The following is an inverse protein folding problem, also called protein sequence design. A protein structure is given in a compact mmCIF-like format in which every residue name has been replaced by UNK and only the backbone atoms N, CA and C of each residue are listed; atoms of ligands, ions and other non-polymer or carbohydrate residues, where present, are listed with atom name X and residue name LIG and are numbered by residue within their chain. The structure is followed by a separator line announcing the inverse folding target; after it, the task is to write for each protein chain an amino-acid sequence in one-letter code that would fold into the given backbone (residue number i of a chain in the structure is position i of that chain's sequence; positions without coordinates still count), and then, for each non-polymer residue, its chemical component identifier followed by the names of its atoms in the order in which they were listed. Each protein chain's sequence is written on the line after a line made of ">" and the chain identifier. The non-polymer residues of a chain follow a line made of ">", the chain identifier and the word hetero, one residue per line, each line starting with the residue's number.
data_IF_268297542130
#
_entry.id   IF_268297542130
#
_cell.length_a   1.000
_cell.length_b   1.000
_cell.length_c   1.000
_cell.angle_alpha   90.00
_cell.angle_beta   90.00
_cell.angle_gamma   90.00
#
_symmetry.space_group_name_H-M   'P 1'
#
loop_
_entity.id
_entity.type
_entity.pdbx_description
1 polymer ?
#
# COMPACT_ATOMS: atom_id res chain seq x y z
N UNK A 1 -22.53 -19.48 -1.31
CA UNK A 1 -23.69 -19.51 -1.50
C UNK A 1 -24.36 -18.41 -2.02
N UNK A 2 -24.33 -18.30 -3.56
CA UNK A 2 -24.62 -16.79 -4.15
C UNK A 2 -26.35 -16.62 -3.86
N UNK A 3 -26.90 -16.75 -2.62
CA UNK A 3 -28.00 -16.73 -1.99
C UNK A 3 -27.94 -14.84 -1.36
N UNK A 4 -29.32 -14.50 -1.07
CA UNK A 4 -29.15 -13.08 -0.62
C UNK A 4 -29.06 -13.62 1.13
N UNK A 5 -28.24 -13.04 1.25
CA UNK A 5 -27.57 -13.05 2.44
C UNK A 5 -26.23 -13.86 3.27
N UNK A 6 -25.65 -14.43 2.01
CA UNK A 6 -24.51 -15.28 2.02
C UNK A 6 -23.49 -14.68 2.67
N UNK A 7 -22.36 -15.07 3.86
CA UNK A 7 -21.76 -14.61 4.55
C UNK A 7 -20.76 -14.80 3.56
N UNK A 8 -19.58 -13.80 3.34
CA UNK A 8 -18.51 -13.56 2.43
C UNK A 8 -17.28 -14.49 3.93
N UNK A 9 -16.72 -15.43 3.07
CA UNK A 9 -16.02 -16.02 3.78
C UNK A 9 -14.34 -15.96 4.36
N UNK A 10 -14.16 -14.81 3.20
CA UNK A 10 -12.79 -14.39 2.93
C UNK A 10 -12.67 -12.61 2.53
N UNK A 11 -12.67 -12.00 3.50
CA UNK A 11 -12.46 -10.76 2.91
C UNK A 11 -10.70 -9.69 2.92
N UNK A 12 -10.74 -9.06 2.12
CA UNK A 12 -9.34 -7.92 2.68
C UNK A 12 -9.01 -7.51 3.62
N UNK A 13 -10.14 -7.47 4.51
CA UNK A 13 -10.45 -6.86 5.84
C UNK A 13 -9.57 -7.93 6.81
N UNK A 14 -9.57 -9.33 6.19
CA UNK A 14 -9.34 -10.33 7.30
C UNK A 14 -7.77 -10.49 6.73
N UNK A 15 -7.17 -9.70 6.01
CA UNK A 15 -5.19 -9.50 5.89
C UNK A 15 -5.22 -8.71 7.76
N UNK A 16 -4.64 -9.46 8.12
CA UNK A 16 -3.82 -8.75 9.57
C UNK A 16 -3.03 -7.68 9.11
N UNK A 17 -3.15 -6.49 10.11
CA UNK A 17 -2.34 -5.14 9.73
C UNK A 17 -1.08 -5.61 10.60
N UNK A 18 -0.34 -5.35 9.94
CA UNK A 18 1.27 -5.79 10.47
C UNK A 18 1.77 -4.05 10.32
N UNK A 19 2.45 -4.33 11.77
CA UNK A 19 3.43 -3.32 11.66
C UNK A 19 4.99 -3.51 10.94
N UNK A 20 5.53 -2.51 9.95
CA UNK A 20 6.79 -3.07 9.57
C UNK A 20 7.77 -1.86 9.69
N UNK A 21 8.83 -2.04 9.76
CA UNK A 21 9.99 -1.07 10.20
C UNK A 21 10.38 -0.30 8.70
N UNK A 22 10.88 0.50 9.06
CA UNK A 22 11.46 1.68 8.08
C UNK A 22 12.46 1.99 8.64
N UNK A 23 13.37 2.89 7.41
CA UNK A 23 15.37 3.75 7.75
C UNK A 23 14.29 4.68 6.79
N UNK A 24 14.97 6.41 7.78
CA UNK A 24 15.00 7.47 6.79
C UNK A 24 16.60 8.18 7.12
N UNK A 25 16.95 8.52 6.15
CA UNK A 25 18.45 9.42 6.10
C UNK A 25 18.61 10.32 5.22
N UNK A 26 18.79 11.38 6.19
CA UNK A 26 18.63 13.01 6.25
C UNK A 26 20.35 13.42 6.01
N UNK A 27 19.96 14.34 4.90
CA UNK A 27 21.35 14.93 4.73
C UNK A 27 21.22 16.41 4.21
N UNK A 28 21.50 17.17 5.21
CA UNK A 28 21.72 18.65 4.66
C UNK A 28 22.75 19.65 4.87
N UNK A 29 22.63 21.06 4.51
CA UNK A 29 23.68 21.80 4.23
C UNK A 29 22.73 23.35 5.06
N UNK A 30 23.19 24.19 5.39
CA UNK A 30 23.11 25.27 6.31
C UNK A 30 23.79 26.38 5.61
N UNK A 31 23.34 27.01 4.79
CA UNK A 31 24.43 28.21 4.77
C UNK A 31 24.71 29.84 5.06
N UNK A 32 25.84 30.59 5.12
CA UNK A 32 26.57 30.50 6.24
C UNK A 32 25.48 31.84 7.04
N UNK A 33 24.53 32.25 6.02
CA UNK A 33 23.60 33.35 7.25
C UNK A 33 22.47 32.76 7.92
N UNK A 34 22.74 31.36 7.80
CA UNK A 34 21.61 30.82 9.18
C UNK A 34 20.40 30.60 8.52
N UNK A 35 20.32 31.70 7.39
CA UNK A 35 18.37 31.72 6.94
C UNK A 35 18.12 31.09 6.44
N UNK A 36 19.05 29.63 5.08
CA UNK A 36 18.31 28.79 3.97
C UNK A 36 19.37 27.84 4.55
N UNK A 37 18.74 26.22 4.18
CA UNK A 37 19.01 25.13 4.49
C UNK A 37 18.41 24.00 2.97
N UNK A 38 19.37 23.52 2.62
CA UNK A 38 19.08 22.88 1.73
C UNK A 38 19.18 21.60 2.49
N UNK A 39 18.25 20.22 2.27
CA UNK A 39 17.81 18.99 2.54
C UNK A 39 17.62 17.85 1.58
N UNK A 40 18.35 17.14 1.55
CA UNK A 40 17.80 15.49 0.65
C UNK A 40 17.71 14.46 1.81
N UNK A 41 16.11 13.82 1.88
CA UNK A 41 15.86 12.59 2.44
C UNK A 41 15.54 11.22 1.59
N UNK A 42 15.67 10.66 2.20
CA UNK A 42 15.54 8.93 1.56
C UNK A 42 15.04 8.12 2.96
N UNK A 43 13.63 7.68 2.68
CA UNK A 43 12.40 6.97 3.83
C UNK A 43 12.32 5.65 2.80
N UNK A 44 12.57 4.92 3.37
CA UNK A 44 12.19 3.75 2.87
C UNK A 44 11.84 2.45 3.59
N UNK A 45 10.59 2.07 3.25
CA UNK A 45 9.85 0.84 4.47
C UNK A 45 10.32 -0.44 3.96
N UNK A 46 10.32 -1.20 5.03
CA UNK A 46 10.40 -3.04 4.72
C UNK A 46 8.94 -3.24 4.40
N UNK A 47 8.99 -4.40 3.17
CA UNK A 47 8.20 -4.76 2.53
C UNK A 47 6.78 -5.24 3.70
N UNK A 48 5.30 -4.54 3.51
CA UNK A 48 4.50 -5.05 4.27
C UNK A 48 4.08 -6.64 3.40
N UNK A 49 3.82 -7.52 4.24
CA UNK A 49 2.76 -8.55 3.56
C UNK A 49 1.90 -9.26 4.49
N UNK A 50 0.75 -9.52 4.53
CA UNK A 50 -0.24 -10.07 4.97
C UNK A 50 -0.54 -11.72 4.45
N UNK A 51 -1.14 -12.24 4.88
CA UNK A 51 -2.23 -13.64 4.34
C UNK A 51 -3.16 -13.96 4.88
N UNK A 52 -4.40 -13.95 4.54
CA UNK A 52 -5.45 -14.90 4.92
C UNK A 52 -6.07 -15.81 4.30
N UNK A 53 -6.53 -16.91 4.98
CA UNK A 53 -7.10 -18.06 3.85
C UNK A 53 -8.35 -18.81 4.63
N UNK A 54 -8.84 -19.33 3.79
CA UNK A 54 -10.28 -20.27 4.30
C UNK A 54 -10.66 -21.25 3.57
N UNK A 55 -10.27 -22.38 4.25
CA UNK A 55 -10.84 -23.49 4.14
C UNK A 55 -12.11 -24.36 4.22
N UNK A 56 -12.89 -24.84 3.57
CA UNK A 56 -14.28 -25.51 3.94
C UNK A 56 -14.24 -26.48 4.95
N UNK A 57 -15.28 -26.50 5.47
CA UNK A 57 -15.59 -26.94 6.91
C UNK A 57 -16.80 -28.22 6.09
N UNK A 58 -16.22 -29.21 6.24
CA UNK A 58 -16.71 -30.73 5.53
C UNK A 58 -17.89 -31.30 6.40
N UNK A 59 -18.02 -30.82 7.53
CA UNK A 59 -18.86 -31.21 8.58
C UNK A 59 -20.35 -30.55 8.94
N UNK A 60 -20.28 -29.86 8.33
CA UNK A 60 -21.54 -28.44 9.04
C UNK A 60 -22.94 -28.72 8.27
N UNK A 61 -22.95 -29.36 6.90
CA UNK A 61 -23.78 -29.06 5.99
C UNK A 61 -23.34 -30.70 5.12
N UNK A 62 -23.96 -30.97 6.07
CA UNK A 62 -24.69 -32.67 4.91
C UNK A 62 -23.69 -33.47 3.80
N UNK A 63 -21.91 -33.01 4.81
CA UNK A 63 -20.99 -33.66 3.44
C UNK A 63 -20.80 -33.33 2.78
N UNK A 64 -21.55 -32.32 2.12
CA UNK A 64 -20.85 -32.12 0.61
C UNK A 64 -19.57 -31.07 0.68
N UNK A 65 -18.59 -31.30 -0.04
CA UNK A 65 -17.17 -30.69 0.39
C UNK A 65 -17.46 -30.12 -1.44
N UNK A 66 -16.25 -29.04 -1.22
CA UNK A 66 -16.20 -27.54 -1.92
C UNK A 66 -17.35 -26.80 -1.86
N UNK A 67 -17.53 -25.54 -0.92
CA UNK A 67 -18.80 -24.67 -0.75
C UNK A 67 -18.19 -23.73 -0.66
N UNK A 68 -16.83 -23.32 -1.19
CA UNK A 68 -16.53 -21.94 -1.21
C UNK A 68 -16.87 -21.55 -2.60
N UNK A 69 -17.42 -19.80 -2.77
CA UNK A 69 -17.41 -20.05 -3.80
C UNK A 69 -16.56 -18.69 -4.48
N UNK A 70 -16.53 -18.55 -5.53
CA UNK A 70 -15.28 -17.27 -6.02
C UNK A 70 -15.99 -16.44 -5.83
N UNK A 71 -14.97 -14.92 -6.19
CA UNK A 71 -15.84 -13.63 -6.48
C UNK A 71 -16.06 -13.81 -8.02
N UNK A 72 -15.58 -14.74 -8.85
CA UNK A 72 -15.53 -14.47 -10.20
C UNK A 72 -16.90 -14.72 -11.00
N UNK A 73 -18.12 -15.28 -10.18
CA UNK A 73 -19.24 -15.87 -10.28
C UNK A 73 -20.37 -15.21 -9.38
N UNK A 74 -19.91 -13.87 -8.87
CA UNK A 74 -20.60 -13.18 -7.52
C UNK A 74 -20.99 -14.07 -6.75
N UNK A 75 -19.76 -14.62 -6.44
CA UNK A 75 -20.19 -15.97 -5.09
C UNK A 75 -21.18 -17.12 -5.58
N UNK A 76 -21.02 -17.73 -6.60
CA UNK A 76 -21.75 -18.71 -7.29
C UNK A 76 -23.29 -18.60 -7.79
N UNK A 77 -23.63 -17.26 -8.28
CA UNK A 77 -24.34 -16.32 -8.78
C UNK A 77 -24.40 -16.55 -10.35
N UNK A 78 -24.95 -16.93 -11.05
CA UNK A 78 -24.97 -18.37 -11.12
C UNK A 78 -23.56 -19.09 -10.90
N UNK A 79 -23.48 -20.38 -10.48
CA UNK A 79 -22.15 -21.29 -10.35
C UNK A 79 -21.69 -21.59 -11.41
N UNK A 80 -20.50 -21.42 -11.61
CA UNK A 80 -19.31 -21.96 -12.63
C UNK A 80 -18.12 -22.74 -11.74
N UNK A 81 -18.73 -24.28 -12.71
CA UNK A 81 -17.54 -25.18 -12.30
C UNK A 81 -15.77 -25.21 -12.41
N UNK A 82 -15.78 -24.11 -13.23
CA UNK A 82 -14.03 -23.79 -13.67
C UNK A 82 -13.62 -22.91 -12.37
N UNK A 83 -14.59 -22.01 -11.52
CA UNK A 83 -13.74 -21.25 -10.68
C UNK A 83 -14.52 -21.43 -9.17
N UNK A 84 -15.72 -22.53 -9.15
CA UNK A 84 -16.29 -22.48 -7.71
C UNK A 84 -16.20 -24.17 -7.41
N UNK A 85 -16.55 -24.53 -6.12
CA UNK A 85 -16.62 -25.52 -5.76
C UNK A 85 -15.05 -25.50 -5.10
N UNK A 86 -14.76 -24.45 -4.16
CA UNK A 86 -13.01 -24.65 -3.86
C UNK A 86 -13.43 -24.89 -2.61
N UNK A 87 -12.38 -25.66 -2.34
CA UNK A 87 -11.98 -26.60 -0.79
C UNK A 87 -11.01 -25.25 0.16
N UNK A 88 -10.48 -24.67 -0.36
CA UNK A 88 -9.26 -23.75 0.19
C UNK A 88 -9.44 -22.56 -1.26
N UNK A 89 -9.36 -21.38 0.12
CA UNK A 89 -9.09 -19.90 -0.61
C UNK A 89 -8.15 -19.38 -0.18
N UNK A 90 -7.08 -18.38 -0.73
CA UNK A 90 -5.96 -17.67 0.03
C UNK A 90 -5.90 -16.82 -0.74
N UNK A 91 -5.92 -15.51 0.05
CA UNK A 91 -5.43 -14.03 -0.54
C UNK A 91 -4.03 -13.65 -0.02
N UNK A 92 -3.46 -13.42 -0.27
CA UNK A 92 -2.03 -12.73 -0.23
C UNK A 92 -1.78 -11.40 -0.66
N UNK A 93 -1.20 -10.39 -0.26
CA UNK A 93 -0.89 -9.18 -0.27
C UNK A 93 0.50 -8.76 0.45
N UNK A 94 1.28 -7.92 -1.02
CA UNK A 94 2.95 -7.23 -0.82
C UNK A 94 2.87 -6.06 -0.74
N UNK A 95 3.47 -5.04 -0.54
CA UNK A 95 3.46 -3.46 -0.72
C UNK A 95 4.99 -3.28 0.07
N UNK A 96 5.28 -2.37 -1.25
CA UNK A 96 6.60 -1.92 -0.67
C UNK A 96 6.76 -0.26 -1.33
N UNK A 97 7.28 0.63 -0.52
CA UNK A 97 7.02 2.19 -0.12
C UNK A 97 8.73 2.66 0.13
N UNK A 98 8.28 3.59 -1.25
CA UNK A 98 9.87 4.32 -0.77
C UNK A 98 9.52 6.25 -0.87
N UNK A 99 10.27 6.64 -0.13
CA UNK A 99 9.90 8.61 -0.45
C UNK A 99 11.46 8.85 -0.53
N UNK A 100 11.17 10.17 -1.10
CA UNK A 100 12.60 11.05 -1.78
C UNK A 100 12.47 11.87 -1.89
N UNK A 101 13.22 12.69 -0.87
CA UNK A 101 12.84 14.85 -1.01
C UNK A 101 13.79 15.44 -1.11
N UNK A 102 13.97 16.35 -2.00
CA UNK A 102 14.85 17.07 -1.45
C UNK A 102 14.21 18.96 -1.77
N UNK A 103 14.50 19.58 -0.70
CA UNK A 103 14.00 20.72 0.17
C UNK A 103 14.71 21.63 0.28
N UNK A 104 14.34 23.25 -0.11
CA UNK A 104 14.86 24.02 -0.18
C UNK A 104 14.10 25.06 1.62
N UNK A 105 14.63 25.22 2.96
CA UNK A 105 14.36 25.59 3.81
C UNK A 105 14.09 27.06 3.93
N UNK A 106 13.53 27.89 4.44
CA UNK A 106 13.65 29.49 4.63
C UNK A 106 13.30 29.76 6.05
N UNK A 107 13.91 30.32 6.98
CA UNK A 107 13.37 30.84 7.76
C UNK A 107 12.79 32.25 7.89
N UNK A 108 11.43 32.29 8.04
CA UNK A 108 10.92 33.17 7.77
C UNK A 108 10.31 34.13 9.43
N UNK A 109 10.46 33.51 10.36
CA UNK A 109 10.55 33.97 11.72
C UNK A 109 11.27 32.92 12.27
N UNK A 110 11.97 34.08 13.62
CA UNK A 110 12.73 33.85 14.48
C UNK A 110 12.56 34.08 15.83
N UNK A 111 12.42 34.16 16.60
CA UNK A 111 12.19 34.33 18.27
C UNK A 111 13.50 33.76 19.22
N UNK A 112 13.38 34.11 20.31
CA UNK A 112 13.63 33.41 21.56
C UNK A 112 13.35 31.74 21.52
N UNK A 113 12.01 31.77 21.33
CA UNK A 113 11.05 30.26 21.92
C UNK A 113 10.72 29.72 20.89
N UNK A 114 10.61 30.74 19.95
CA UNK A 114 10.35 30.35 17.88
C UNK A 114 10.49 30.19 17.54
N UNK A 115 10.92 29.10 16.54
CA UNK A 115 11.14 29.87 14.87
C UNK A 115 10.31 28.68 13.93
N UNK A 116 9.92 29.43 12.84
CA UNK A 116 9.17 29.22 11.61
C UNK A 116 9.98 29.27 10.50
N UNK A 117 9.73 28.09 9.83
CA UNK A 117 10.14 27.52 8.48
C UNK A 117 9.46 27.49 7.55
N UNK A 118 9.99 28.07 6.64
CA UNK A 118 8.88 27.73 4.92
C UNK A 118 9.14 26.77 4.55
N UNK A 119 9.22 25.51 3.93
CA UNK A 119 10.10 24.90 2.48
C UNK A 119 9.13 24.44 1.25
N UNK A 120 10.22 24.28 0.29
CA UNK A 120 9.60 24.38 -1.24
C UNK A 120 10.55 23.06 -1.36
N UNK A 121 10.17 22.43 -2.14
CA UNK A 121 10.88 21.66 -2.83
C UNK A 121 10.26 20.27 -4.11
N UNK A 122 10.93 19.42 -4.18
CA UNK A 122 10.44 18.03 -5.10
C UNK A 122 10.47 17.26 -4.66
N UNK A 123 9.55 16.01 -4.69
CA UNK A 123 8.71 15.09 -3.91
C UNK A 123 8.58 13.88 -5.03
N UNK A 124 9.72 12.23 -4.70
CA UNK A 124 9.06 11.29 -5.55
C UNK A 124 8.88 9.98 -4.13
N UNK A 125 8.14 9.40 -4.94
CA UNK A 125 6.80 8.30 -3.80
C UNK A 125 6.86 6.98 -5.08
N UNK A 126 7.43 6.20 -4.53
CA UNK A 126 7.49 4.56 -5.36
C UNK A 126 6.68 3.83 -4.57
N UNK A 127 5.34 3.22 -4.92
CA UNK A 127 4.87 2.28 -4.14
C UNK A 127 4.47 1.34 -5.30
N UNK A 128 4.81 -0.04 -4.84
CA UNK A 128 4.85 -1.36 -5.36
C UNK A 128 3.93 -2.12 -5.04
N UNK A 129 2.68 -2.89 -5.50
CA UNK A 129 1.75 -3.58 -4.65
C UNK A 129 1.73 -5.16 -5.40
N UNK A 130 1.58 -5.68 -4.74
CA UNK A 130 1.26 -7.26 -5.31
C UNK A 130 0.10 -7.83 -4.76
N UNK A 131 -1.06 -8.61 -5.00
CA UNK A 131 -2.74 -8.74 -4.69
C UNK A 131 -2.46 -10.21 -5.20
N UNK A 132 -2.13 -11.72 -4.79
CA UNK A 132 -2.25 -12.92 -5.06
C UNK A 132 -3.77 -13.60 -4.50
N UNK A 133 -4.17 -13.98 -5.70
CA UNK A 133 -5.68 -14.74 -5.27
C UNK A 133 -5.72 -16.52 -5.62
N UNK A 134 -5.77 -17.41 -4.54
CA UNK A 134 -5.56 -18.39 -5.16
C UNK A 134 -6.13 -19.25 -4.50
N UNK A 135 -6.92 -20.38 -5.31
CA UNK A 135 -8.17 -21.15 -5.14
C UNK A 135 -7.86 -22.58 -5.34
N UNK A 136 -7.86 -23.10 -4.33
CA UNK A 136 -8.05 -24.93 -4.72
C UNK A 136 -9.21 -25.30 -5.07
N UNK A 137 -9.65 -25.86 -6.58
CA UNK A 137 -11.00 -26.52 -6.47
C UNK A 137 -10.94 -27.93 -5.78
N UNK A 138 -12.30 -28.23 -5.09
CA UNK A 138 -12.96 -29.59 -5.03
C UNK A 138 -12.59 -30.39 -5.69
N UNK A 139 -11.84 -31.58 -5.28
CA UNK A 139 -11.38 -32.95 -6.25
C UNK A 139 -13.07 -33.66 -6.54
N UNK A 140 -14.45 -33.73 -5.74
CA UNK A 140 -15.12 -34.23 -5.35
C UNK A 140 -16.71 -32.98 -6.39
N UNK A 141 -16.87 -34.02 -7.35
CA UNK A 141 -17.71 -33.54 -8.64
C UNK A 141 -19.18 -33.51 -7.48
N UNK A 142 -20.05 -32.41 -8.42
CA UNK A 142 -21.38 -32.70 -7.51
C UNK A 142 -22.40 -34.07 -6.86
N UNK A 143 -21.50 -35.19 -7.43
CA UNK A 143 -21.02 -36.63 -7.54
C UNK A 143 -20.41 -36.93 -5.73
N UNK A 144 -20.81 -37.19 -4.73
CA UNK A 144 -19.45 -36.97 -4.14
C UNK A 144 -18.57 -38.33 -4.23
N UNK A 145 -19.08 -39.72 -5.03
CA UNK A 145 -18.75 -40.57 -5.03
C UNK A 145 -16.89 -40.38 -6.52
N UNK A 146 -17.48 -39.20 -7.12
CA UNK A 146 -16.66 -38.60 -8.38
C UNK A 146 -15.63 -37.77 -7.89
N UNK A 147 -14.46 -38.19 -8.28
CA UNK A 147 -13.45 -37.16 -7.80
C UNK A 147 -12.44 -37.05 -9.54
N UNK A 148 -12.93 -35.63 -9.78
CA UNK A 148 -12.23 -35.07 -10.75
C UNK A 148 -10.33 -34.41 -10.37
N UNK A 149 -9.65 -35.64 -11.06
CA UNK A 149 -8.06 -35.07 -10.62
C UNK A 149 -7.54 -34.34 -11.78
N UNK A 150 -8.27 -33.86 -12.71
CA UNK A 150 -7.94 -33.06 -13.72
C UNK A 150 -8.03 -31.92 -13.13
N UNK A 151 -9.27 -31.05 -12.16
CA UNK A 151 -9.18 -29.66 -11.55
C UNK A 151 -7.68 -28.96 -11.04
N UNK A 152 -7.26 -28.30 -11.82
CA UNK A 152 -6.32 -27.64 -10.97
C UNK A 152 -6.59 -25.98 -10.55
N UNK A 153 -5.75 -25.61 -9.58
CA UNK A 153 -5.45 -24.45 -8.58
C UNK A 153 -6.19 -23.16 -9.72
N UNK A 154 -6.86 -22.50 -9.44
CA UNK A 154 -6.96 -21.23 -9.93
C UNK A 154 -6.35 -20.17 -9.12
N UNK A 155 -5.51 -19.32 -10.10
CA UNK A 155 -4.86 -18.17 -9.44
C UNK A 155 -5.08 -16.96 -10.42
N UNK A 156 -4.90 -15.59 -9.71
CA UNK A 156 -5.04 -14.28 -10.45
C UNK A 156 -4.41 -13.62 -9.17
N UNK A 157 -3.32 -12.85 -10.16
CA UNK A 157 -2.15 -11.89 -9.61
C UNK A 157 -2.78 -10.73 -10.11
N UNK A 158 -2.74 -9.59 -9.34
CA UNK A 158 -2.61 -8.13 -9.67
C UNK A 158 -1.08 -7.72 -8.81
N UNK A 159 -0.69 -7.01 -10.04
CA UNK A 159 0.61 -6.05 -9.90
C UNK A 159 0.25 -5.00 -9.98
N UNK A 160 0.72 -4.06 -9.42
CA UNK A 160 0.60 -2.51 -9.43
C UNK A 160 1.89 -1.59 -8.97
N UNK A 161 2.20 -0.81 -9.83
CA UNK A 161 3.78 0.76 -9.51
C UNK A 161 2.43 1.80 -9.73
N UNK A 162 3.21 2.38 -8.85
CA UNK A 162 2.74 3.60 -8.66
C UNK A 162 4.02 4.66 -8.35
N UNK A 163 4.57 5.77 -9.42
CA UNK A 163 5.83 6.02 -9.64
C UNK A 163 5.40 7.99 -9.77
N UNK A 164 5.02 8.25 -8.09
CA UNK A 164 4.98 9.60 -8.07
C UNK A 164 5.71 11.18 -8.01
N UNK A 165 6.03 11.54 -8.91
CA UNK A 165 6.77 12.71 -8.75
C UNK A 165 5.73 14.52 -8.63
N UNK A 166 6.64 15.03 -7.96
CA UNK A 166 5.67 16.61 -7.98
C UNK A 166 6.66 17.58 -7.08
N UNK A 167 6.07 18.69 -7.06
CA UNK A 167 6.41 19.98 -6.05
C UNK A 167 5.33 19.85 -5.41
N UNK A 168 6.35 19.89 -3.97
CA UNK A 168 6.10 20.21 -2.82
C UNK A 168 6.51 21.42 -1.65
N UNK A 169 5.24 22.11 -1.16
CA UNK A 169 5.35 22.59 0.36
C UNK A 169 4.92 22.15 1.50
N UNK A 170 5.78 22.93 2.49
CA UNK A 170 5.00 23.13 3.72
C UNK A 170 5.99 24.04 4.82
N UNK A 171 5.58 23.80 5.66
CA UNK A 171 5.62 24.47 7.01
C UNK A 171 6.33 24.16 8.04
N UNK A 172 7.38 24.68 8.90
CA UNK A 172 8.17 24.15 9.92
C UNK A 172 8.04 24.90 11.14
N UNK A 173 7.25 24.24 12.11
CA UNK A 173 7.23 25.28 13.78
C UNK A 173 8.14 24.60 14.88
N UNK A 174 8.80 25.58 15.18
CA UNK A 174 9.99 24.44 15.89
C UNK A 174 9.92 25.38 17.35
N UNK A 175 9.40 25.01 18.72
CA UNK A 175 9.45 25.15 20.20
C UNK A 175 10.02 25.29 21.07
N UNK A 176 10.68 26.08 21.57
CA UNK A 176 12.19 25.78 22.71
C UNK A 176 11.28 25.47 23.91
N UNK A 177 11.43 24.13 23.92
CA UNK A 177 11.11 23.51 25.31
C UNK A 177 11.83 23.74 26.62
N UNK A 178 13.05 23.81 26.47
CA UNK A 178 14.91 23.91 27.58
C UNK A 178 15.52 23.94 26.52
N UNK A 179 16.63 24.33 27.69
CA UNK A 179 17.52 25.07 26.62
C UNK A 179 18.52 24.04 25.66
N UNK A 180 18.55 22.85 25.79
CA UNK A 180 19.12 21.92 24.93
C UNK A 180 17.64 21.21 24.25
N UNK A 181 16.54 20.84 24.12
CA UNK A 181 15.50 20.58 24.09
C UNK A 181 14.59 21.14 23.41
N UNK A 182 13.76 20.84 22.25
CA UNK A 182 12.90 21.66 21.93
C UNK A 182 11.63 20.38 20.77
N UNK A 183 10.32 20.81 20.43
CA UNK A 183 9.21 20.12 19.72
C UNK A 183 9.32 20.76 18.50
N UNK A 184 9.48 19.94 17.17
CA UNK A 184 9.29 20.61 15.52
C UNK A 184 7.72 20.14 15.47
N UNK A 185 7.09 20.44 14.53
CA UNK A 185 5.45 20.36 14.02
C UNK A 185 6.02 21.10 12.33
N UNK A 186 6.01 19.35 11.71
CA UNK A 186 6.39 19.63 10.12
C UNK A 186 5.03 19.28 9.30
N UNK A 187 4.37 20.51 8.46
CA UNK A 187 3.27 20.11 7.79
C UNK A 187 3.83 19.91 6.34
N UNK A 188 3.83 19.07 5.22
CA UNK A 188 3.86 19.08 4.21
C UNK A 188 2.77 18.64 3.40
N UNK A 189 2.87 19.08 1.77
CA UNK A 189 2.07 18.42 1.04
C UNK A 189 2.47 18.89 -0.76
N UNK A 190 2.07 17.81 -1.52
CA UNK A 190 2.58 17.40 -2.67
C UNK A 190 1.50 17.31 -3.69
N UNK A 191 2.16 17.99 -4.94
CA UNK A 191 0.76 17.49 -6.19
C UNK A 191 1.51 17.01 -6.84
N UNK A 192 1.48 15.33 -7.28
CA UNK A 192 2.35 14.70 -8.06
C UNK A 192 1.73 14.07 -9.49
N UNK A 193 2.63 14.17 -10.30
CA UNK A 193 2.00 13.19 -11.66
C UNK A 193 2.29 11.59 -11.25
N UNK A 194 1.17 11.17 -10.92
CA UNK A 194 1.67 9.57 -11.01
C UNK A 194 1.26 8.71 -12.06
N UNK A 195 2.62 7.95 -12.48
CA UNK A 195 2.69 7.19 -13.64
C UNK A 195 2.47 5.58 -13.48
N UNK A 196 1.31 5.62 -13.21
CA UNK A 196 1.26 4.11 -12.72
C UNK A 196 0.66 2.79 -13.50
N UNK A 197 1.37 1.82 -13.32
CA UNK A 197 1.28 0.49 -13.97
C UNK A 197 0.22 -0.45 -13.21
N UNK A 198 -0.49 -1.28 -13.62
CA UNK A 198 -1.14 -2.28 -13.53
C UNK A 198 -0.92 -3.63 -14.46
N UNK A 199 -0.60 -4.68 -13.76
CA UNK A 199 -0.19 -6.18 -14.59
C UNK A 199 -1.23 -6.99 -13.88
N UNK A 200 -1.73 -7.60 -14.58
CA UNK A 200 -3.26 -8.93 -14.30
C UNK A 200 -2.63 -9.92 -15.13
N UNK A 201 -2.47 -11.30 -14.51
CA UNK A 201 -2.31 -12.56 -15.01
C UNK A 201 -3.31 -13.74 -14.40
N UNK A 202 -3.64 -14.46 -14.96
CA UNK A 202 -4.74 -15.36 -14.44
C UNK A 202 -4.18 -16.89 -14.95
N UNK A 203 -4.52 -17.71 -14.26
CA UNK A 203 -4.76 -18.90 -14.70
C UNK A 203 -6.21 -19.77 -14.40
N UNK A 204 -7.01 -19.93 -14.77
CA UNK A 204 -8.23 -20.70 -14.61
C UNK A 204 -8.57 -21.95 -15.36
N UNK A 205 -8.77 -22.85 -14.90
CA UNK A 205 -8.58 -24.09 -15.34
C UNK A 205 -8.05 -24.71 -15.43
N UNK A 206 -6.52 -24.16 -15.55
CA UNK A 206 -5.36 -25.32 -15.91
C UNK A 206 -4.76 -24.23 -17.16
N UNK A 207 -5.47 -23.23 -17.56
CA UNK A 207 -5.72 -22.59 -18.81
C UNK A 207 -5.37 -21.14 -18.28
N UNK A 208 -3.75 -21.02 -18.60
CA UNK A 208 -3.37 -19.27 -18.39
C UNK A 208 -3.50 -18.29 -19.33
N UNK A 209 -3.82 -17.10 -19.02
CA UNK A 209 -4.42 -15.98 -19.55
C UNK A 209 -2.89 -15.26 -19.79
N UNK A 210 -2.69 -14.58 -21.08
CA UNK A 210 -1.63 -13.50 -21.21
C UNK A 210 -2.22 -12.57 -19.80
N UNK A 211 -1.03 -11.63 -19.77
CA UNK A 211 -0.61 -10.15 -18.92
C UNK A 211 -1.10 -9.65 -19.36
N UNK A 212 -2.52 -8.65 -19.19
CA UNK A 212 -2.89 -7.15 -19.26
C UNK A 212 -2.28 -6.52 -18.85
N UNK A 213 -1.18 -5.70 -19.25
CA UNK A 213 -1.01 -4.41 -18.97
C UNK A 213 -1.25 -3.33 -19.40
N UNK A 214 -1.22 -2.40 -18.36
CA UNK A 214 -1.90 -1.09 -18.94
C UNK A 214 -1.22 -0.08 -17.45
N UNK A 215 -0.68 1.44 -18.70
CA UNK A 215 -0.26 2.28 -18.44
C UNK A 215 -0.58 3.79 -18.16
N UNK A 216 -1.02 4.43 -17.41
CA UNK A 216 -1.70 5.48 -17.31
C UNK A 216 -0.58 6.61 -16.35
N UNK A 217 -0.72 7.76 -16.87
CA UNK A 217 -0.26 8.94 -15.90
C UNK A 217 -1.60 9.93 -15.43
N UNK A 218 -2.03 10.18 -13.91
CA UNK A 218 -2.74 11.20 -13.13
C UNK A 218 -2.13 11.63 -11.96
N UNK A 219 -3.46 13.01 -12.12
CA UNK A 219 -2.75 13.34 -10.65
C UNK A 219 -2.75 12.37 -9.14
N UNK A 220 -2.03 12.78 -8.52
CA UNK A 220 -2.20 12.07 -6.85
C UNK A 220 -1.77 13.11 -6.39
N UNK A 221 -2.06 13.38 -4.96
CA UNK A 221 -1.82 14.03 -3.81
C UNK A 221 -0.95 12.82 -2.66
N UNK A 222 -0.19 14.10 -1.79
CA UNK A 222 0.82 13.56 -0.68
C UNK A 222 0.34 14.46 0.44
N UNK A 223 0.13 14.39 1.66
CA UNK A 223 -0.01 15.49 2.79
C UNK A 223 1.14 14.11 3.75
N UNK A 224 2.18 15.16 4.32
CA UNK A 224 2.97 14.72 5.41
C UNK A 224 2.95 15.51 6.54
N UNK A 225 2.73 15.09 7.69
CA UNK A 225 2.60 15.55 8.86
C UNK A 225 3.50 15.00 10.24
N UNK A 226 4.71 15.77 10.69
CA UNK A 226 5.83 14.90 11.45
C UNK A 226 5.83 15.96 12.47
N UNK A 227 5.22 15.54 14.13
CA UNK A 227 5.37 16.11 15.14
C UNK A 227 6.43 14.92 16.28
N UNK A 228 7.76 15.87 16.41
CA UNK A 228 8.94 15.29 16.88
C UNK A 228 9.70 16.04 17.83
N UNK A 229 10.17 15.69 19.05
CA UNK A 229 10.80 16.06 20.35
C UNK A 229 12.25 15.85 19.83
N UNK A 230 12.78 16.81 20.18
CA UNK A 230 14.63 16.74 20.21
C UNK A 230 15.51 17.33 21.31
N UNK A 231 16.54 16.66 21.65
CA UNK A 231 17.15 16.68 22.85
C UNK A 231 18.55 16.23 22.43
N UNK A 232 19.70 18.03 22.61
CA UNK A 232 20.92 17.83 22.21
C UNK A 232 21.37 17.75 23.11
N UNK A 233 22.10 16.62 23.33
CA UNK A 233 23.47 16.36 24.65
C UNK A 233 24.79 16.98 24.75
N UNK A 234 25.17 17.40 23.31
CA UNK A 234 26.11 17.97 22.76
C UNK A 234 26.05 19.14 21.52
N UNK A 235 26.73 19.79 21.48
CA UNK A 235 26.63 20.85 20.04
C UNK A 235 26.21 20.16 18.73
N UNK A 236 27.65 19.04 18.70
CA UNK A 236 27.48 17.93 17.49
C UNK A 236 26.34 16.80 17.20
N UNK A 237 25.56 16.41 18.31
CA UNK A 237 24.84 15.32 18.54
C UNK A 237 23.29 16.05 19.00
N UNK A 238 22.24 15.73 18.23
CA UNK A 238 20.90 15.32 19.08
C UNK A 238 20.09 14.15 18.29
N UNK A 239 19.13 13.71 19.92
CA UNK A 239 18.48 12.29 19.78
C UNK A 239 16.93 13.02 18.98
N UNK A 240 16.29 12.50 18.18
CA UNK A 240 14.82 12.76 17.91
C UNK A 240 14.23 11.63 18.19
N UNK A 241 12.93 12.31 18.69
CA UNK A 241 11.58 10.87 18.62
C UNK A 241 10.36 11.73 18.11
N UNK A 242 9.49 10.95 17.58
CA UNK A 242 8.40 11.38 17.05
C UNK A 242 7.41 10.50 16.65
N UNK A 243 6.44 11.15 15.98
CA UNK A 243 5.51 10.41 15.07
C UNK A 243 4.58 11.09 13.88
N UNK A 244 5.14 9.86 12.91
CA UNK A 244 4.65 10.72 11.26
C UNK A 244 3.54 10.05 11.31
N UNK A 245 2.48 10.64 10.17
CA UNK A 245 1.53 10.68 9.36
C UNK A 245 2.03 10.65 8.22
N UNK A 246 1.86 9.95 6.76
CA UNK A 246 1.99 10.47 5.31
C UNK A 246 1.20 9.66 5.08
N UNK A 247 0.13 10.62 4.49
CA UNK A 247 -1.29 9.95 3.48
C UNK A 247 -0.94 10.59 2.09
N UNK A 248 -1.64 9.18 0.89
CA UNK A 248 -1.63 9.55 -0.20
C UNK A 248 -2.77 9.36 -0.63
N UNK A 249 -3.14 9.56 -1.76
CA UNK A 249 -4.18 9.95 -2.99
C UNK A 249 -3.90 9.74 -3.98
N UNK A 250 -5.10 8.74 -5.17
CA UNK A 250 -4.73 8.64 -6.84
C UNK A 250 -3.51 7.57 -7.23
N UNK A 251 -3.74 6.66 -5.86
CA UNK A 251 -3.17 5.24 -6.29
C UNK A 251 -3.86 4.27 -6.80
N UNK A 252 -2.87 3.39 -7.67
CA UNK A 252 -3.74 2.11 -8.28
C UNK A 252 -2.95 1.25 -7.37
N UNK A 253 -4.48 0.86 -6.49
CA UNK A 253 -4.05 0.11 -5.24
C UNK A 253 -4.31 -1.66 -6.52
N UNK A 254 -3.62 -2.91 -5.72
CA UNK A 254 -3.54 -4.14 -6.70
C UNK A 254 -4.68 -4.54 -6.21
N UNK A 255 -5.36 -5.11 -4.74
CA UNK A 255 -6.38 -5.45 -4.70
C UNK A 255 -7.66 -4.38 -4.75
N UNK A 256 -7.16 -3.49 -5.20
CA UNK A 256 -8.92 -2.55 -6.03
C UNK A 256 -8.70 -3.33 -7.47
N UNK A 257 -7.77 -3.36 -7.92
CA UNK A 257 -7.54 -3.42 -9.20
C UNK A 257 -7.79 -4.75 -9.59
N UNK A 258 -7.98 -5.82 -8.51
CA UNK A 258 -8.11 -7.03 -9.05
C UNK A 258 -9.40 -6.94 -9.24
N UNK A 259 -9.75 -7.90 -10.50
CA UNK A 259 -10.63 -8.09 -11.16
C UNK A 259 -11.78 -9.32 -11.63
N UNK A 260 -12.71 -8.94 -10.95
CA UNK A 260 -13.97 -10.63 -10.74
C UNK A 260 -14.59 -10.44 -12.25
N UNK A 261 -14.34 -10.21 -13.07
CA UNK A 261 -14.86 -10.30 -14.14
C UNK A 261 -13.86 -11.39 -15.18
N UNK A 262 -14.66 -12.89 -14.94
CA UNK A 262 -14.08 -14.33 -15.57
C UNK A 262 -14.21 -13.81 -16.88
N UNK A 263 -14.71 -13.03 -17.39
CA UNK A 263 -14.77 -12.78 -19.19
C UNK A 263 -13.92 -12.11 -19.53
N UNK A 264 -13.19 -10.63 -18.86
CA UNK A 264 -12.51 -9.71 -19.01
C UNK A 264 -10.92 -10.53 -18.60
N UNK A 265 -11.08 -11.62 -17.21
CA UNK A 265 -9.97 -12.17 -16.99
C UNK A 265 -9.46 -13.50 -18.42
N UNK A 266 -10.47 -13.62 -19.25
CA UNK A 266 -10.57 -14.63 -20.30
C UNK A 266 -10.05 -13.85 -21.41
N UNK A 267 -10.36 -12.70 -21.43
CA UNK A 267 -10.12 -12.31 -23.01
C UNK A 267 -11.22 -12.09 -23.98
N UNK A 268 -12.86 -12.73 -23.19
CA UNK A 268 -13.46 -12.82 -23.72
C UNK A 268 -14.44 -11.32 -24.24
N UNK A 269 -14.23 -10.27 -22.93
CA UNK A 269 -14.39 -9.07 -22.81
C UNK A 269 -12.90 -8.09 -22.14
N UNK A 270 -13.38 -7.03 -22.89
CA UNK A 270 -12.58 -5.73 -22.48
C UNK A 270 -12.16 -5.85 -21.15
N UNK A 271 -10.72 -5.40 -21.19
CA UNK A 271 -10.48 -5.41 -19.43
C UNK A 271 -10.83 -3.60 -18.77
N UNK A 272 -11.87 -3.86 -17.78
CA UNK A 272 -11.64 -2.17 -17.07
C UNK A 272 -10.67 -1.58 -16.87
N UNK A 273 -11.01 -0.14 -17.21
CA UNK A 273 -9.86 0.77 -16.86
C UNK A 273 -9.36 0.46 -15.46
N UNK A 274 -8.09 0.81 -14.89
CA UNK A 274 -7.26 1.05 -13.64
C UNK A 274 -8.34 2.21 -12.87
N UNK A 275 -8.68 1.45 -11.34
CA UNK A 275 -9.01 2.25 -10.72
C UNK A 275 -8.00 3.31 -9.75
N UNK A 276 -7.89 4.22 -9.92
CA UNK A 276 -6.90 5.37 -8.97
C UNK A 276 -7.59 5.94 -8.29
N UNK A 277 -8.79 5.89 -7.76
CA UNK A 277 -8.97 6.24 -6.19
C UNK A 277 -8.36 5.20 -4.84
N UNK A 278 -7.29 4.46 -4.92
CA UNK A 278 -6.53 3.93 -4.10
C UNK A 278 -6.52 4.87 -2.81
N UNK A 279 -5.94 5.25 -1.64
CA UNK A 279 -5.47 6.26 -0.27
C UNK A 279 -4.71 4.80 0.33
N UNK A 280 -3.31 5.66 1.02
CA UNK A 280 -2.91 4.89 1.67
C UNK A 280 -2.67 5.53 2.84
N UNK A 281 -2.58 5.25 4.19
CA UNK A 281 -2.11 5.73 5.15
C UNK A 281 -0.93 5.62 5.46
N UNK A 282 0.18 5.95 5.83
CA UNK A 282 1.47 5.05 6.15
C UNK A 282 1.88 5.98 7.92
N UNK A 283 1.89 5.19 9.09
CA UNK A 283 2.04 6.18 10.32
C UNK A 283 2.49 5.31 11.30
N UNK A 284 3.20 5.94 12.19
CA UNK A 284 4.28 5.45 12.96
C UNK A 284 4.84 6.23 13.87
N UNK A 285 5.73 5.78 15.07
CA UNK A 285 6.44 6.15 15.80
C UNK A 285 8.10 6.13 15.51
N UNK A 286 8.96 6.84 15.25
CA UNK A 286 9.96 7.10 14.80
C UNK A 286 11.28 7.67 15.60
N UNK A 287 12.52 7.24 16.13
CA UNK A 287 13.93 7.71 16.28
C UNK A 287 14.70 7.86 15.75
N UNK A 288 15.27 9.07 15.87
CA UNK A 288 16.73 9.16 15.15
C UNK A 288 17.61 9.84 15.75
N UNK A 289 18.85 10.30 15.31
CA UNK A 289 20.37 10.78 15.64
C UNK A 289 20.85 11.83 14.68
N UNK A 290 20.84 12.73 14.89
CA UNK A 290 21.25 14.14 14.31
C UNK A 290 22.45 14.30 14.40
N UNK A 291 23.84 14.13 13.89
CA UNK A 291 25.18 14.95 13.52
C UNK A 291 25.27 15.51 12.74
N UNK A 292 25.84 17.07 13.71
CA UNK A 292 26.24 18.62 13.36
C UNK A 292 27.70 18.79 13.24
N UNK A 293 28.35 18.87 11.76
CA UNK A 293 29.58 18.88 11.75
C UNK A 293 30.24 20.45 10.92
#
# INVERSE_FOLDING_TARGET
>A
LGLPGALIALKRNDLDDQFTGGSRLVVGHTFDDSRYQVEASYLWQAPWTATASVSDLPSLLNGTVGNLFSPFTNFGSPPDTRVDYDNFVRIHEVSWFNSEEIDLKGVIFSSEDMAVKLLAGLRHVGISEQFDYYAQPTTLLADPTKVDPTRTPNTVNARTLNDLWGPQIGVIMQVTAARNAWVSLDIKGAICDNGASRDLDATIAGTTYPQNRLWQAAAAYVGDVDVSAFWQPTDGLSVRIGYQLLFIDGLVLACENFNPDLAALTGQTAMPPQDRRGKVLYQGPHLGLELRW
#
